data_IF_276958986574
#
_entry.id   IF_276958986574
#
_cell.length_a   1.000
_cell.length_b   1.000
_cell.length_c   1.000
_cell.angle_alpha   90.00
_cell.angle_beta   90.00
_cell.angle_gamma   90.00
#
_symmetry.space_group_name_H-M   'P 1'
#
loop_
_entity.id
_entity.type
_entity.pdbx_description
1 polymer ?
#
# COMPACT_ATOMS: atom_id res chain seq x y z
N UNK A 1 -49.60 -18.70 30.09
CA UNK A 1 -51.14 -18.75 29.43
C UNK A 1 -51.11 -18.27 28.58
N UNK A 2 -51.98 -18.83 27.14
CA UNK A 2 -52.03 -20.53 27.14
C UNK A 2 -51.25 -20.62 25.79
N UNK A 3 -50.84 -21.99 25.40
CA UNK A 3 -51.47 -23.17 24.96
C UNK A 3 -52.44 -23.36 23.74
N UNK A 4 -51.68 -23.72 22.92
CA UNK A 4 -52.50 -24.64 22.01
C UNK A 4 -51.08 -25.26 20.63
N UNK A 5 -50.80 -26.03 20.34
CA UNK A 5 -51.31 -27.62 20.53
C UNK A 5 -51.95 -27.97 18.92
N UNK A 6 -51.15 -29.36 18.63
CA UNK A 6 -51.31 -30.22 17.32
C UNK A 6 -50.16 -29.92 16.49
N UNK A 7 -49.52 -31.23 17.12
CA UNK A 7 -49.63 -32.80 16.82
C UNK A 7 -49.33 -33.20 15.04
N UNK A 8 -48.65 -34.23 14.87
CA UNK A 8 -48.69 -34.85 13.84
C UNK A 8 -48.06 -35.00 12.29
N UNK A 9 -47.10 -35.90 12.69
CA UNK A 9 -46.99 -36.61 11.14
C UNK A 9 -46.00 -35.99 9.79
N UNK A 10 -44.33 -36.11 10.35
CA UNK A 10 -43.53 -35.97 9.20
C UNK A 10 -42.78 -37.47 9.34
N UNK A 11 -43.35 -38.79 9.61
CA UNK A 11 -42.38 -39.87 9.70
C UNK A 11 -42.76 -40.15 7.84
N UNK A 12 -41.49 -39.66 7.61
CA UNK A 12 -40.88 -40.33 6.10
C UNK A 12 -39.42 -40.36 5.98
N UNK A 13 -39.10 -41.57 6.02
CA UNK A 13 -37.46 -42.39 5.45
C UNK A 13 -36.08 -41.02 5.59
N UNK A 14 -35.57 -42.49 6.98
CA UNK A 14 -34.41 -42.91 6.49
C UNK A 14 -33.72 -42.99 4.95
N UNK A 15 -33.60 -41.93 4.31
CA UNK A 15 -33.03 -41.90 3.22
C UNK A 15 -31.08 -41.91 3.49
N UNK A 16 -30.55 -42.41 3.60
CA UNK A 16 -28.99 -42.61 3.78
C UNK A 16 -28.28 -41.80 2.51
N UNK A 17 -28.06 -40.90 2.61
CA UNK A 17 -27.23 -39.64 1.75
C UNK A 17 -26.07 -40.29 1.71
N UNK A 18 -25.87 -41.43 1.01
CA UNK A 18 -24.79 -41.78 0.01
C UNK A 18 -23.80 -40.53 -0.10
N UNK A 19 -23.09 -40.02 0.50
CA UNK A 19 -21.85 -38.59 -0.17
C UNK A 19 -21.67 -39.42 -1.48
N UNK A 20 -21.85 -38.80 -2.82
CA UNK A 20 -21.39 -39.35 -3.98
C UNK A 20 -19.75 -38.90 -3.83
N UNK A 21 -18.94 -40.44 -3.50
CA UNK A 21 -17.74 -40.77 -3.47
C UNK A 21 -16.73 -40.36 -4.82
N UNK A 22 -16.29 -39.32 -5.02
CA UNK A 22 -15.50 -38.88 -5.95
C UNK A 22 -14.27 -39.07 -6.26
N UNK A 23 -14.14 -40.92 -6.23
CA UNK A 23 -12.98 -41.21 -5.91
C UNK A 23 -12.34 -40.76 -7.64
N UNK A 24 -11.27 -40.31 -8.02
CA UNK A 24 -10.91 -40.37 -9.88
C UNK A 24 -10.46 -41.89 -9.99
N UNK A 25 -11.46 -42.13 -10.50
CA UNK A 25 -11.30 -44.00 -10.99
C UNK A 25 -10.45 -43.23 -12.49
N UNK A 26 -9.08 -43.42 -12.43
CA UNK A 26 -8.37 -43.62 -13.76
C UNK A 26 -7.01 -43.10 -13.81
N UNK A 27 -5.74 -44.03 -13.90
CA UNK A 27 -4.46 -44.41 -14.54
C UNK A 27 -4.53 -42.94 -15.71
N UNK A 28 -4.51 -41.79 -15.76
CA UNK A 28 -4.82 -40.52 -16.40
C UNK A 28 -4.19 -39.54 -15.68
N UNK A 29 -3.88 -39.30 -14.93
CA UNK A 29 -3.95 -38.22 -13.60
C UNK A 29 -2.79 -37.14 -14.13
N UNK A 30 -1.57 -37.56 -15.07
CA UNK A 30 -1.04 -36.82 -15.15
C UNK A 30 -1.43 -35.56 -16.01
N UNK A 31 -2.09 -35.51 -16.91
CA UNK A 31 -2.69 -34.19 -17.94
C UNK A 31 -3.13 -33.51 -16.87
N UNK A 32 -4.13 -33.83 -16.01
CA UNK A 32 -4.89 -32.61 -15.22
C UNK A 32 -4.34 -32.17 -14.37
N UNK A 33 -3.38 -32.68 -13.43
CA UNK A 33 -2.18 -32.06 -12.66
C UNK A 33 -1.17 -30.99 -13.39
N UNK A 34 -0.76 -31.71 -14.58
CA UNK A 34 -0.41 -30.51 -15.42
C UNK A 34 -1.18 -29.01 -15.65
N UNK A 35 -2.41 -29.38 -16.29
CA UNK A 35 -2.75 -28.48 -16.64
C UNK A 35 -3.47 -27.15 -15.50
N UNK A 36 -3.84 -27.92 -14.56
CA UNK A 36 -4.05 -27.21 -13.38
C UNK A 36 -2.74 -26.33 -12.87
N UNK A 37 -1.33 -26.80 -12.57
CA UNK A 37 -0.35 -26.18 -13.06
C UNK A 37 -0.03 -25.09 -13.61
N UNK A 38 -0.16 -25.25 -14.97
CA UNK A 38 -0.35 -24.10 -16.14
C UNK A 38 -1.40 -23.35 -15.86
N UNK A 39 -2.54 -23.44 -15.41
CA UNK A 39 -3.51 -22.46 -14.85
C UNK A 39 -3.12 -21.50 -13.85
N UNK A 40 -2.12 -22.27 -12.89
CA UNK A 40 -2.01 -21.73 -11.72
C UNK A 40 -0.55 -20.71 -11.83
N UNK A 41 0.41 -20.82 -12.95
CA UNK A 41 1.80 -20.54 -13.63
C UNK A 41 1.20 -19.32 -14.25
N UNK A 42 0.04 -19.20 -14.95
CA UNK A 42 -0.32 -18.32 -15.83
C UNK A 42 -1.16 -17.08 -15.31
N UNK A 43 -1.91 -17.95 -14.13
CA UNK A 43 -2.51 -16.64 -13.16
C UNK A 43 -0.99 -15.41 -12.31
N UNK A 44 -0.18 -16.65 -12.03
CA UNK A 44 0.85 -16.12 -11.22
C UNK A 44 1.90 -14.89 -12.61
N UNK A 45 1.83 -15.35 -13.31
CA UNK A 45 2.68 -14.54 -15.02
C UNK A 45 1.45 -13.32 -14.91
N UNK A 46 0.34 -13.46 -15.11
CA UNK A 46 -0.47 -12.56 -14.89
C UNK A 46 -0.60 -11.03 -14.06
N UNK A 47 -0.58 -11.84 -12.71
CA UNK A 47 -0.01 -10.97 -11.34
C UNK A 47 1.13 -10.44 -11.27
N UNK A 48 2.10 -10.91 -11.82
CA UNK A 48 3.12 -10.35 -11.63
C UNK A 48 2.94 -9.17 -12.97
N UNK A 49 2.94 -9.45 -13.90
CA UNK A 49 2.85 -8.51 -14.80
C UNK A 49 2.35 -6.98 -14.58
N UNK A 50 1.05 -7.26 -13.85
CA UNK A 50 0.03 -6.23 -12.86
C UNK A 50 0.88 -5.41 -11.98
N UNK A 51 1.28 -6.51 -11.30
CA UNK A 51 2.51 -6.01 -10.24
C UNK A 51 3.63 -4.92 -10.33
N UNK A 52 4.62 -5.32 -11.77
CA UNK A 52 5.21 -4.36 -12.84
C UNK A 52 4.67 -3.70 -13.32
N UNK A 53 3.67 -3.59 -13.46
CA UNK A 53 2.98 -1.87 -14.19
C UNK A 53 2.56 -1.14 -13.31
N UNK A 54 2.13 -1.59 -12.32
CA UNK A 54 1.66 -0.48 -10.49
C UNK A 54 2.97 -0.35 -10.00
N UNK A 55 4.17 -0.88 -10.56
CA UNK A 55 5.50 -0.49 -9.44
C UNK A 55 6.21 0.41 -10.62
N UNK A 56 5.88 0.37 -11.69
CA UNK A 56 6.80 1.34 -13.07
C UNK A 56 5.73 2.80 -12.77
N UNK A 57 4.37 2.55 -12.36
CA UNK A 57 3.94 4.13 -12.33
C UNK A 57 3.93 4.76 -10.98
N UNK A 58 4.30 3.71 -10.13
CA UNK A 58 4.70 4.36 -8.53
C UNK A 58 6.33 4.93 -8.57
N UNK A 59 6.92 4.22 -9.63
CA UNK A 59 8.25 4.48 -9.80
C UNK A 59 8.22 6.12 -10.20
N UNK A 60 7.58 5.94 -11.30
CA UNK A 60 6.92 7.25 -11.97
C UNK A 60 6.95 8.84 -11.50
N UNK A 61 5.49 8.14 -10.65
CA UNK A 61 4.58 9.56 -9.88
C UNK A 61 5.77 9.69 -8.63
N UNK A 62 6.58 8.98 -7.86
CA UNK A 62 7.84 8.98 -7.00
C UNK A 62 8.91 9.77 -7.63
N UNK A 63 9.56 9.55 -8.88
CA UNK A 63 10.36 10.37 -9.70
C UNK A 63 10.08 11.98 -9.87
N UNK A 64 9.08 11.99 -10.04
CA UNK A 64 8.29 13.50 -10.17
C UNK A 64 8.05 14.23 -8.91
N UNK A 65 7.63 13.28 -7.45
CA UNK A 65 7.41 14.24 -6.46
C UNK A 65 9.10 14.04 -5.75
N UNK A 66 9.85 13.48 -6.26
CA UNK A 66 11.56 13.58 -5.42
C UNK A 66 12.12 14.88 -5.95
N UNK A 67 12.16 15.08 -7.45
CA UNK A 67 12.07 16.65 -8.15
C UNK A 67 11.22 17.44 -7.56
N UNK A 68 10.17 17.69 -7.18
CA UNK A 68 9.17 19.01 -6.56
C UNK A 68 9.83 18.89 -5.70
N UNK A 69 10.06 18.15 -4.43
CA UNK A 69 10.58 17.69 -3.16
C UNK A 69 12.11 18.91 -3.04
N UNK A 70 12.60 18.05 -4.04
CA UNK A 70 14.04 18.77 -3.91
C UNK A 70 13.90 20.35 -4.37
N UNK A 71 13.39 20.22 -5.46
CA UNK A 71 12.60 22.07 -5.56
C UNK A 71 11.89 22.66 -4.93
N UNK A 72 11.59 22.49 -4.28
CA UNK A 72 10.82 22.87 -2.88
C UNK A 72 11.26 23.05 -1.42
N UNK A 73 12.66 22.33 -1.23
CA UNK A 73 13.66 21.95 -0.44
C UNK A 73 14.41 23.18 -0.58
N UNK A 74 14.93 23.23 -2.06
CA UNK A 74 15.91 24.29 -2.39
C UNK A 74 15.43 25.51 -2.50
N UNK A 75 14.35 26.03 -2.15
CA UNK A 75 13.82 27.02 -2.28
C UNK A 75 13.66 27.76 -0.93
N UNK A 76 13.47 26.93 -0.02
CA UNK A 76 13.30 27.12 1.53
C UNK A 76 14.03 27.46 1.92
N UNK A 77 15.93 26.69 1.50
CA UNK A 77 16.92 26.81 2.38
C UNK A 77 17.44 28.16 1.67
N UNK A 78 17.17 28.30 0.56
CA UNK A 78 17.69 29.92 -0.10
C UNK A 78 16.80 30.76 0.89
N UNK A 79 15.80 30.48 1.00
CA UNK A 79 14.98 31.72 1.60
C UNK A 79 15.68 31.86 3.01
N UNK A 80 15.79 30.62 3.91
CA UNK A 80 16.03 30.83 4.79
C UNK A 80 17.80 31.52 5.27
N UNK A 81 18.71 30.75 4.21
CA UNK A 81 20.24 31.55 4.16
C UNK A 81 20.04 32.85 3.74
N UNK A 82 19.02 33.74 3.09
CA UNK A 82 18.52 34.92 2.64
C UNK A 82 18.07 35.91 3.86
N UNK A 83 17.64 35.14 4.54
CA UNK A 83 16.10 35.57 5.67
C UNK A 83 17.58 36.06 6.99
N UNK A 84 18.92 34.64 6.83
CA UNK A 84 19.15 34.54 8.11
C UNK A 84 20.54 35.71 8.02
N UNK A 85 21.17 36.17 6.45
CA UNK A 85 21.96 37.39 5.87
C UNK A 85 21.56 38.53 6.72
N UNK A 86 19.65 39.22 6.00
CA UNK A 86 19.28 40.01 6.32
C UNK A 86 19.42 40.01 7.90
N UNK A 87 19.25 39.34 8.75
CA UNK A 87 18.71 39.30 10.43
C UNK A 87 20.48 39.61 10.81
N UNK A 88 21.37 38.50 10.25
CA UNK A 88 22.64 38.49 10.76
C UNK A 88 23.23 39.86 10.43
N UNK A 89 23.13 40.20 9.50
CA UNK A 89 23.59 41.63 9.13
C UNK A 89 23.32 42.92 9.73
N UNK A 90 22.42 43.00 10.46
CA UNK A 90 21.66 44.15 11.33
C UNK A 90 22.37 43.94 12.84
N UNK A 91 22.65 42.00 13.27
CA UNK A 91 23.33 41.83 14.34
C UNK A 91 24.73 42.15 14.56
N UNK A 92 25.41 42.26 13.38
CA UNK A 92 26.81 42.60 13.26
C UNK A 92 26.95 44.16 13.15
N UNK A 93 25.78 44.91 12.58
CA UNK A 93 25.95 46.54 12.58
C UNK A 93 26.02 47.04 13.93
N UNK A 94 24.55 46.39 14.72
CA UNK A 94 24.76 46.71 15.80
C UNK A 94 25.91 46.76 17.07
N UNK A 95 26.92 45.68 17.13
CA UNK A 95 28.10 45.55 17.69
C UNK A 95 29.37 46.42 17.62
N UNK A 96 29.18 46.40 16.18
CA UNK A 96 30.28 47.10 15.69
C UNK A 96 29.96 48.71 16.06
N UNK A 97 29.20 49.34 16.47
CA UNK A 97 28.77 50.88 17.03
C UNK A 97 29.47 51.00 18.14
N UNK A 98 30.34 51.50 18.07
CA UNK A 98 31.78 51.97 19.44
C UNK A 98 31.14 52.29 20.53
N UNK A 99 31.33 51.47 21.39
CA UNK A 99 31.33 52.27 22.73
C UNK A 99 32.64 52.99 23.16
N UNK A 100 32.55 54.28 22.40
CA UNK A 100 33.99 54.81 22.34
C UNK A 100 33.51 56.26 22.50
N UNK A 101 32.85 56.83 23.56
CA UNK A 101 32.80 57.82 23.64
C UNK A 101 33.29 58.46 24.91
N UNK A 102 34.49 58.84 24.56
CA UNK A 102 35.43 59.73 25.94
C UNK A 102 34.22 60.24 26.58
N UNK A 103 34.07 60.60 28.26
CA UNK A 103 34.14 61.50 28.63
C UNK A 103 34.59 62.50 29.54
N UNK A 104 34.82 63.95 29.18
CA UNK A 104 35.81 64.70 29.61
C UNK A 104 35.63 64.62 30.67
#
# INVERSE_FOLDING_TARGET
MASRGGAADRTIMTGGAARPSMAPQGSGGGGVVKARQLTQLHSQLARLSANLADTENLLRMTSVQAEAMRGLGSWHGGLFMAASKVLGEESVKEQVQPQGGSRP
#
